data_IF_729225460318
#
_entry.id   IF_729225460318
#
_cell.length_a   1.000
_cell.length_b   1.000
_cell.length_c   1.000
_cell.angle_alpha   90.00
_cell.angle_beta   90.00
_cell.angle_gamma   90.00
#
_symmetry.space_group_name_H-M   'P 1'
#
loop_
_entity.id
_entity.type
_entity.pdbx_description
1 polymer ?
#
# COMPACT_ATOMS: atom_id res chain seq x y z
N UNK A 1 -37.70 27.01 11.08
CA UNK A 1 -36.78 26.03 11.01
C UNK A 1 -35.10 25.88 10.89
N UNK A 2 -34.22 24.70 11.23
CA UNK A 2 -32.77 24.73 11.81
C UNK A 2 -32.17 24.51 10.56
N UNK A 3 -30.88 24.78 9.48
CA UNK A 3 -30.41 24.80 8.96
C UNK A 3 -30.43 23.27 8.17
N UNK A 4 -30.15 22.42 9.42
CA UNK A 4 -29.98 20.82 9.03
C UNK A 4 -30.59 19.98 10.48
N UNK A 5 -30.16 18.82 9.94
CA UNK A 5 -31.21 17.77 10.70
C UNK A 5 -29.90 17.79 11.86
N UNK A 6 -29.67 18.07 13.04
CA UNK A 6 -29.41 18.09 14.07
C UNK A 6 -28.68 16.62 14.60
N UNK A 7 -29.93 15.35 14.18
CA UNK A 7 -29.52 14.21 14.74
C UNK A 7 -28.60 13.53 13.61
N UNK A 8 -28.44 14.02 12.34
CA UNK A 8 -27.88 13.47 11.19
C UNK A 8 -26.10 14.24 11.47
N UNK A 9 -26.36 15.86 12.34
CA UNK A 9 -25.17 16.14 12.38
C UNK A 9 -24.35 15.63 13.76
N UNK A 10 -24.85 15.00 14.38
CA UNK A 10 -24.24 14.69 15.36
C UNK A 10 -23.69 12.83 14.92
N UNK A 11 -24.35 12.46 14.23
CA UNK A 11 -23.82 11.01 13.34
C UNK A 11 -22.80 11.12 12.89
N UNK A 12 -22.56 12.31 11.98
CA UNK A 12 -21.51 12.66 10.63
C UNK A 12 -20.31 13.44 11.58
N UNK A 13 -20.81 14.03 12.36
CA UNK A 13 -19.82 15.00 13.01
C UNK A 13 -18.61 14.58 14.18
N UNK A 14 -17.59 14.95 14.39
CA UNK A 14 -16.76 15.80 13.53
C UNK A 14 -16.09 15.11 12.39
N UNK A 15 -15.89 15.61 11.17
CA UNK A 15 -15.36 14.67 9.69
C UNK A 15 -14.08 13.96 10.40
N UNK A 16 -13.69 12.51 10.38
CA UNK A 16 -12.84 11.76 10.94
C UNK A 16 -11.82 12.13 9.26
N UNK A 17 -11.62 12.42 8.37
CA UNK A 17 -10.24 12.76 7.49
C UNK A 17 -10.56 14.33 6.94
N UNK A 18 -10.31 15.46 6.85
CA UNK A 18 -10.19 16.24 6.14
C UNK A 18 -9.43 16.52 5.18
N UNK A 19 -9.06 16.35 3.60
CA UNK A 19 -8.06 16.97 2.96
C UNK A 19 -8.34 17.88 2.29
N UNK A 20 -6.92 18.71 1.94
CA UNK A 20 -7.42 19.97 1.64
C UNK A 20 -5.49 20.78 1.49
N UNK A 21 -5.56 21.59 0.37
CA UNK A 21 -4.40 22.47 -0.24
C UNK A 21 -4.00 23.12 1.28
N UNK A 22 -2.52 23.34 1.23
CA UNK A 22 -1.91 24.02 2.02
C UNK A 22 -2.41 25.80 1.78
N UNK A 23 -3.07 26.77 0.63
CA UNK A 23 -3.47 27.55 0.57
C UNK A 23 -4.94 27.88 1.31
N UNK A 24 -5.17 26.85 2.04
CA UNK A 24 -6.63 26.99 2.67
C UNK A 24 -6.17 26.90 4.01
N UNK A 25 -5.07 27.28 4.69
CA UNK A 25 -4.31 27.51 5.79
C UNK A 25 -5.41 28.38 6.98
N UNK A 26 -5.06 29.58 6.13
CA UNK A 26 -5.27 31.02 7.10
C UNK A 26 -6.42 31.32 7.20
N UNK A 27 -7.27 30.99 6.04
CA UNK A 27 -8.89 31.55 5.52
C UNK A 27 -9.73 30.60 5.99
N UNK A 28 -9.86 29.64 4.75
CA UNK A 28 -11.09 29.06 5.14
C UNK A 28 -10.96 28.10 6.24
N UNK A 29 -9.95 27.27 6.67
CA UNK A 29 -9.79 26.09 7.44
C UNK A 29 -10.23 27.20 9.08
N UNK A 30 -9.36 28.53 9.11
CA UNK A 30 -10.34 29.32 10.04
C UNK A 30 -11.50 29.71 10.12
N UNK A 31 -11.91 30.32 9.30
CA UNK A 31 -13.72 30.34 8.98
C UNK A 31 -14.13 28.43 9.73
N UNK A 32 -13.72 28.03 9.00
CA UNK A 32 -14.71 26.66 9.43
C UNK A 32 -14.71 26.02 10.86
N UNK A 33 -13.14 26.04 11.52
CA UNK A 33 -13.23 26.61 13.22
C UNK A 33 -14.23 27.17 13.56
N UNK A 34 -14.37 28.31 13.13
CA UNK A 34 -14.94 28.86 14.05
C UNK A 34 -16.36 29.33 13.58
N UNK A 35 -17.40 28.77 12.64
CA UNK A 35 -18.48 28.55 12.60
C UNK A 35 -18.66 27.53 13.14
N UNK A 36 -17.80 26.27 12.84
CA UNK A 36 -18.39 24.93 14.02
C UNK A 36 -18.57 25.10 15.76
N UNK A 37 -17.50 26.13 16.52
CA UNK A 37 -17.41 26.59 17.43
C UNK A 37 -18.83 27.73 17.96
N UNK A 38 -19.31 28.48 16.64
CA UNK A 38 -20.56 28.87 16.86
C UNK A 38 -21.80 28.08 17.01
N UNK A 39 -21.83 26.91 16.31
CA UNK A 39 -22.58 26.17 16.14
C UNK A 39 -22.68 25.36 17.01
N UNK A 40 -21.82 25.30 17.73
CA UNK A 40 -21.86 24.04 19.05
C UNK A 40 -22.11 25.34 20.37
N UNK A 41 -22.16 26.34 20.18
CA UNK A 41 -23.04 27.01 21.48
C UNK A 41 -24.43 27.36 21.16
N UNK A 42 -24.43 27.18 19.94
CA UNK A 42 -26.12 26.86 19.83
C UNK A 42 -26.71 25.39 19.78
N UNK A 43 -25.80 24.59 20.12
CA UNK A 43 -26.20 23.72 20.25
C UNK A 43 -26.57 22.38 18.86
N UNK A 44 -25.86 23.19 18.11
CA UNK A 44 -26.62 22.78 16.27
C UNK A 44 -25.54 21.02 15.98
N UNK A 45 -24.21 21.45 16.55
CA UNK A 45 -23.23 20.12 16.35
C UNK A 45 -22.72 19.64 17.79
N UNK A 46 -22.56 18.43 17.81
CA UNK A 46 -22.05 17.77 19.06
C UNK A 46 -20.44 18.35 19.21
N UNK A 47 -19.47 18.37 18.78
CA UNK A 47 -17.93 18.80 19.27
C UNK A 47 -17.66 20.12 19.13
N UNK A 48 -15.99 20.40 19.74
CA UNK A 48 -15.95 22.07 19.47
C UNK A 48 -15.13 21.98 18.18
N UNK A 49 -14.04 21.42 17.44
CA UNK A 49 -13.68 20.94 16.72
C UNK A 49 -14.03 20.63 15.01
N UNK A 50 -14.35 20.98 13.91
CA UNK A 50 -15.21 19.97 13.19
C UNK A 50 -14.22 18.99 12.49
N UNK A 51 -13.19 18.64 12.47
CA UNK A 51 -12.14 17.38 12.15
C UNK A 51 -11.11 16.56 13.13
N UNK A 52 -11.17 15.80 12.52
CA UNK A 52 -10.52 14.71 13.73
C UNK A 52 -9.02 14.72 13.20
N UNK A 53 -8.54 14.81 11.86
CA UNK A 53 -7.19 14.65 10.84
C UNK A 53 -7.49 15.52 10.11
N UNK A 54 -6.50 16.32 9.98
CA UNK A 54 -6.52 17.08 8.55
C UNK A 54 -5.25 16.49 7.81
N UNK A 55 -5.19 16.56 6.55
CA UNK A 55 -3.89 15.77 5.50
C UNK A 55 -4.40 17.03 4.65
N UNK A 56 -3.14 17.47 4.66
CA UNK A 56 -2.84 19.04 3.67
C UNK A 56 -2.09 18.44 2.46
N UNK A 57 -2.56 17.88 1.41
CA UNK A 57 -2.22 17.32 0.57
C UNK A 57 -1.15 18.29 -0.25
N UNK A 58 0.20 17.66 -0.96
CA UNK A 58 1.73 18.73 -1.51
C UNK A 58 0.59 19.35 -3.30
N UNK A 59 1.46 20.25 -3.50
CA UNK A 59 0.76 20.81 -4.75
C UNK A 59 1.53 19.71 -5.55
N UNK A 60 1.25 19.81 -6.89
CA UNK A 60 1.35 19.36 -8.03
C UNK A 60 1.54 20.10 -8.76
N UNK A 61 3.16 20.30 -9.06
CA UNK A 61 4.06 21.04 -10.18
C UNK A 61 4.00 20.20 -11.85
N UNK A 62 3.61 21.68 -12.60
CA UNK A 62 3.76 20.88 -13.75
C UNK A 62 4.96 20.37 -14.09
N UNK A 63 5.34 19.58 -15.27
CA UNK A 63 6.46 19.27 -15.49
C UNK A 63 8.15 19.73 -15.88
N UNK A 64 7.93 21.18 -15.75
CA UNK A 64 8.86 21.77 -15.79
C UNK A 64 9.12 22.51 -14.20
N UNK A 65 8.60 21.90 -13.35
CA UNK A 65 8.83 21.79 -11.71
C UNK A 65 8.24 22.72 -11.07
N UNK A 66 7.14 23.84 -12.05
CA UNK A 66 6.33 24.90 -11.37
C UNK A 66 5.25 24.58 -10.91
N UNK A 67 4.89 25.01 -10.09
CA UNK A 67 3.26 25.53 -9.56
C UNK A 67 2.71 25.21 -11.02
N UNK A 68 1.47 24.59 -11.34
CA UNK A 68 0.86 24.80 -12.66
C UNK A 68 -0.27 25.69 -12.69
N UNK A 69 0.40 26.70 -13.85
CA UNK A 69 -0.64 27.73 -14.10
C UNK A 69 -0.92 27.93 -15.44
N UNK A 70 -1.85 28.44 -16.40
CA UNK A 70 -2.48 28.78 -17.45
C UNK A 70 -1.45 30.15 -18.19
N UNK A 71 -0.82 30.82 -16.79
CA UNK A 71 0.19 31.83 -17.59
C UNK A 71 1.24 31.02 -18.36
N UNK A 72 2.22 30.30 -17.89
CA UNK A 72 3.44 29.24 -17.83
C UNK A 72 2.99 28.29 -18.77
N UNK A 73 1.57 27.69 -19.31
CA UNK A 73 1.52 27.06 -20.03
C UNK A 73 1.62 25.31 -19.74
N UNK A 74 1.66 25.58 -18.45
CA UNK A 74 2.48 24.35 -17.67
C UNK A 74 0.97 23.22 -17.31
N UNK A 75 -0.18 23.69 -17.57
CA UNK A 75 -0.82 23.24 -17.19
C UNK A 75 -1.11 21.46 -17.71
N UNK A 76 -1.39 21.03 -17.07
CA UNK A 76 -1.56 19.61 -17.92
C UNK A 76 -3.09 18.76 -17.35
N UNK A 77 -4.10 18.94 -18.42
CA UNK A 77 -5.79 18.73 -18.13
C UNK A 77 -5.74 17.27 -17.94
N UNK A 78 -6.81 17.07 -17.06
CA UNK A 78 -6.82 15.68 -16.69
C UNK A 78 -7.76 14.99 -17.69
N UNK A 79 -8.40 15.87 -18.57
CA UNK A 79 -8.89 15.01 -19.48
C UNK A 79 -8.74 14.28 -20.65
N UNK A 80 -7.50 15.35 -21.02
CA UNK A 80 -6.86 14.49 -22.33
C UNK A 80 -6.07 13.45 -21.75
N UNK A 81 -5.47 13.23 -20.55
CA UNK A 81 -4.94 11.65 -20.28
C UNK A 81 -5.50 11.03 -19.56
N UNK A 82 -6.95 11.43 -19.28
CA UNK A 82 -8.20 9.98 -18.88
C UNK A 82 -8.38 9.26 -20.34
N UNK A 83 -8.91 10.08 -21.70
CA UNK A 83 -9.23 9.80 -22.66
C UNK A 83 -8.05 8.87 -23.02
N UNK A 84 -6.57 9.36 -23.11
CA UNK A 84 -5.26 8.60 -23.27
C UNK A 84 -5.16 7.19 -22.89
N UNK A 85 -5.11 6.97 -20.99
CA UNK A 85 -4.59 5.98 -20.25
C UNK A 85 -5.77 5.73 -19.62
N UNK A 86 -7.02 6.44 -19.74
CA UNK A 86 -8.11 5.77 -18.52
C UNK A 86 -8.05 6.26 -17.25
N UNK A 87 -8.81 6.37 -16.44
CA UNK A 87 -9.48 7.36 -15.26
C UNK A 87 -8.11 5.87 -14.10
N UNK A 88 -7.99 4.68 -14.11
CA UNK A 88 -7.40 3.77 -13.44
C UNK A 88 -5.87 4.50 -13.58
N UNK A 89 -5.15 4.41 -14.63
CA UNK A 89 -3.94 5.18 -14.55
C UNK A 89 -3.93 6.40 -14.00
N UNK A 90 -4.85 7.56 -14.54
CA UNK A 90 -4.49 8.54 -13.23
C UNK A 90 -4.80 8.87 -11.99
N UNK A 91 -5.74 7.99 -11.46
CA UNK A 91 -5.43 7.73 -9.88
C UNK A 91 -4.20 6.90 -9.56
N UNK A 92 -3.95 6.02 -10.01
CA UNK A 92 -2.70 4.82 -9.81
C UNK A 92 -1.61 6.19 -9.68
N UNK A 93 -1.20 6.75 -10.75
CA UNK A 93 -0.09 7.71 -10.68
C UNK A 93 0.13 8.71 -9.83
N UNK A 94 -1.54 9.31 -9.38
CA UNK A 94 -1.37 10.41 -8.68
C UNK A 94 -1.05 9.79 -6.79
N UNK A 95 -1.72 8.50 -6.91
CA UNK A 95 -1.62 8.04 -5.42
C UNK A 95 -0.29 7.30 -5.27
N UNK A 96 0.33 7.20 -6.37
CA UNK A 96 1.95 6.61 -6.27
C UNK A 96 2.90 7.39 -6.15
N UNK A 97 2.83 8.70 -7.21
CA UNK A 97 3.66 9.54 -6.79
C UNK A 97 4.80 10.16 -5.90
N UNK A 98 4.16 10.13 -4.64
CA UNK A 98 4.58 10.15 -3.66
C UNK A 98 3.24 10.23 -2.19
N UNK A 99 3.90 10.39 -1.03
CA UNK A 99 3.22 10.53 0.14
C UNK A 99 2.30 11.79 0.15
N UNK A 100 0.81 11.87 0.39
CA UNK A 100 0.01 12.59 0.03
C UNK A 100 0.40 13.94 0.27
N UNK A 101 1.20 13.89 1.83
CA UNK A 101 1.73 15.77 1.85
C UNK A 101 2.87 16.44 1.30
N UNK A 102 3.45 15.34 0.35
CA UNK A 102 4.37 15.63 -0.41
C UNK A 102 4.18 16.82 -1.73
N UNK A 103 4.85 17.40 -2.32
CA UNK A 103 4.81 18.07 -3.46
C UNK A 103 5.67 17.16 -4.50
N UNK A 104 4.98 17.16 -5.56
CA UNK A 104 5.88 16.11 -6.91
C UNK A 104 5.20 17.03 -8.22
N UNK A 105 6.68 16.47 -9.00
CA UNK A 105 6.47 17.19 -10.51
C UNK A 105 5.73 16.33 -11.27
N UNK A 106 5.11 16.61 -12.34
CA UNK A 106 4.35 15.94 -13.40
C UNK A 106 5.13 14.73 -14.28
N UNK A 107 5.03 14.16 -14.29
CA UNK A 107 6.08 12.88 -15.15
C UNK A 107 5.13 11.88 -16.10
N UNK A 108 5.19 12.23 -17.32
CA UNK A 108 4.20 11.62 -18.10
C UNK A 108 4.70 10.15 -18.15
N UNK A 109 6.31 10.26 -18.21
CA UNK A 109 7.36 8.74 -17.82
C UNK A 109 6.54 8.04 -16.92
N UNK A 110 6.81 8.46 -15.88
CA UNK A 110 5.71 7.52 -14.16
C UNK A 110 4.65 6.92 -14.95
N UNK A 111 3.71 8.07 -15.05
CA UNK A 111 2.20 7.86 -15.86
C UNK A 111 2.38 6.73 -16.22
N UNK A 112 2.94 6.93 -17.80
CA UNK A 112 3.22 5.63 -18.51
C UNK A 112 3.51 3.83 -18.14
N UNK A 113 4.00 4.28 -16.74
CA UNK A 113 4.62 3.31 -15.88
C UNK A 113 3.37 2.51 -15.06
N UNK A 114 2.63 3.47 -14.60
CA UNK A 114 1.26 2.99 -13.90
C UNK A 114 0.33 2.10 -15.36
N UNK A 115 0.36 2.98 -16.09
CA UNK A 115 -0.72 1.81 -17.51
C UNK A 115 0.36 0.63 -17.64
N UNK A 116 1.34 0.71 -17.95
CA UNK A 116 1.99 -0.57 -18.18
C UNK A 116 2.01 -1.24 -16.72
N UNK A 117 2.13 -1.20 -15.64
CA UNK A 117 1.54 -2.06 -14.12
C UNK A 117 0.07 -2.26 -14.57
N UNK A 118 -0.78 -1.81 -15.09
CA UNK A 118 -2.24 -2.21 -14.78
C UNK A 118 -2.88 -3.02 -15.81
N UNK A 119 -1.55 -2.75 -17.24
CA UNK A 119 -1.81 -3.86 -18.37
C UNK A 119 -1.00 -4.74 -17.87
N UNK A 120 -0.28 -5.07 -16.43
CA UNK A 120 0.35 -6.48 -16.32
C UNK A 120 -1.16 -7.15 -15.61
N UNK A 121 -1.14 -6.56 -14.67
CA UNK A 121 -2.45 -6.91 -13.66
C UNK A 121 -3.33 -7.49 -14.55
N UNK A 122 -3.79 -6.48 -15.66
CA UNK A 122 -5.17 -7.52 -16.79
C UNK A 122 -4.43 -8.69 -17.37
N UNK A 123 -3.10 -8.65 -17.40
CA UNK A 123 -2.53 -9.93 -18.39
C UNK A 123 -2.35 -11.08 -17.72
N UNK A 124 -1.92 -10.27 -16.34
CA UNK A 124 -1.78 -11.93 -15.12
C UNK A 124 -3.52 -12.63 -14.91
N UNK A 125 -4.05 -11.59 -14.80
CA UNK A 125 -6.01 -12.22 -14.43
C UNK A 125 -6.26 -13.06 -15.94
N UNK A 126 -6.21 -12.69 -17.17
CA UNK A 126 -7.15 -13.15 -18.48
C UNK A 126 -6.20 -14.43 -18.66
N UNK A 127 -4.84 -14.23 -18.62
CA UNK A 127 -3.81 -15.72 -18.78
C UNK A 127 -4.07 -16.75 -17.86
N UNK A 128 -4.68 -16.49 -16.51
CA UNK A 128 -5.01 -17.59 -15.88
C UNK A 128 -6.60 -18.15 -15.80
N UNK A 129 -7.68 -17.19 -16.28
CA UNK A 129 -8.83 -16.76 -16.16
C UNK A 129 -9.42 -18.54 -16.54
N UNK A 130 -9.44 -18.91 -17.77
CA UNK A 130 -10.01 -20.28 -17.98
C UNK A 130 -9.29 -21.00 -16.98
N UNK A 131 -8.33 -21.44 -16.39
CA UNK A 131 -7.60 -22.51 -15.45
C UNK A 131 -8.61 -22.07 -14.24
N UNK A 132 -8.40 -20.92 -13.34
CA UNK A 132 -8.40 -20.52 -11.81
C UNK A 132 -9.34 -20.57 -11.64
N UNK A 133 -10.31 -19.28 -12.36
CA UNK A 133 -11.43 -18.30 -12.19
C UNK A 133 -12.48 -19.46 -11.28
N UNK A 134 -13.04 -20.38 -11.59
CA UNK A 134 -14.10 -21.44 -11.13
C UNK A 134 -13.04 -22.76 -10.38
N UNK A 135 -11.54 -22.87 -10.44
CA UNK A 135 -10.93 -23.30 -9.55
C UNK A 135 -11.18 -23.84 -8.17
N UNK A 136 -11.40 -24.98 -7.69
CA UNK A 136 -11.26 -25.17 -6.11
C UNK A 136 -10.62 -26.22 -5.61
N UNK A 137 -10.04 -26.24 -4.64
CA UNK A 137 -9.36 -27.34 -4.01
C UNK A 137 -9.75 -27.73 -2.27
N UNK A 138 -10.36 -28.92 -2.38
CA UNK A 138 -10.57 -28.98 -0.85
C UNK A 138 -9.12 -29.46 0.18
N UNK A 139 -7.87 -29.39 -0.13
CA UNK A 139 -7.24 -30.02 0.95
C UNK A 139 -5.99 -29.28 1.35
N UNK A 140 -4.69 -29.38 2.25
CA UNK A 140 -4.25 -28.22 2.49
C UNK A 140 -3.42 -27.67 1.30
N UNK A 141 -2.90 -26.36 1.15
CA UNK A 141 -1.94 -25.93 0.75
C UNK A 141 -0.92 -25.68 0.82
N UNK A 142 0.07 -26.65 -0.09
CA UNK A 142 1.49 -26.78 0.23
C UNK A 142 2.37 -26.64 -1.14
N UNK A 143 3.71 -26.11 -0.52
CA UNK A 143 4.88 -25.96 -2.04
C UNK A 143 4.27 -24.64 -2.41
N UNK A 144 4.07 -24.68 -3.70
CA UNK A 144 4.19 -23.28 -4.76
C UNK A 144 2.60 -23.03 -4.32
N UNK A 145 1.78 -23.75 -4.22
CA UNK A 145 0.10 -22.88 -3.76
C UNK A 145 0.10 -22.43 -2.66
N UNK A 146 0.97 -22.76 -1.74
CA UNK A 146 0.69 -21.51 -0.36
C UNK A 146 1.44 -20.61 -0.34
N UNK A 147 2.98 -20.91 -1.03
CA UNK A 147 3.33 -19.49 -1.34
C UNK A 147 2.07 -18.27 -1.90
N UNK A 148 1.48 -19.12 -3.24
CA UNK A 148 0.64 -18.12 -3.68
C UNK A 148 -0.13 -17.07 -3.29
N UNK A 149 -0.99 -18.15 -2.36
CA UNK A 149 -1.47 -17.92 -1.17
C UNK A 149 -1.02 -16.95 0.00
N UNK A 150 0.68 -17.30 0.26
CA UNK A 150 0.91 -16.07 1.46
C UNK A 150 1.10 -14.97 0.99
N UNK A 151 1.56 -14.66 -0.40
CA UNK A 151 1.74 -13.41 -1.38
C UNK A 151 0.65 -12.34 -1.21
N UNK A 152 -1.12 -13.29 -1.51
CA UNK A 152 -1.87 -12.36 -1.99
C UNK A 152 -2.66 -12.23 -0.30
N UNK A 153 -2.32 -12.80 0.50
CA UNK A 153 -3.02 -12.86 2.03
C UNK A 153 -1.99 -11.57 2.47
N UNK A 154 -0.57 -11.67 2.28
CA UNK A 154 0.54 -10.69 2.82
C UNK A 154 0.25 -9.09 2.28
N UNK A 155 -0.20 -9.37 1.01
CA UNK A 155 -0.48 -8.42 0.02
C UNK A 155 -1.78 -7.74 0.80
N UNK A 156 -3.11 -8.39 1.04
CA UNK A 156 -3.92 -7.79 1.60
C UNK A 156 -3.85 -6.82 3.37
N UNK A 157 -3.30 -7.35 3.97
CA UNK A 157 -2.91 -6.80 4.70
C UNK A 157 -2.08 -5.89 4.99
N UNK A 158 -0.55 -5.79 4.09
CA UNK A 158 -0.08 -4.64 4.33
C UNK A 158 -0.55 -3.34 3.35
N UNK A 159 -1.37 -3.85 2.55
CA UNK A 159 -2.19 -2.50 1.88
C UNK A 159 -2.90 -1.90 2.98
N UNK A 160 -3.86 -2.86 3.50
CA UNK A 160 -4.98 -2.07 4.47
C UNK A 160 -4.18 -1.46 5.21
N UNK A 161 -2.76 -1.88 6.00
CA UNK A 161 -2.43 -1.07 7.16
C UNK A 161 -1.50 0.29 6.30
N UNK A 162 -1.35 0.15 4.85
CA UNK A 162 -0.45 1.40 4.50
C UNK A 162 -1.91 2.27 3.81
N UNK A 163 -3.31 2.13 3.60
CA UNK A 163 -4.18 2.74 3.75
C UNK A 163 -4.29 3.41 4.85
N UNK A 164 -4.63 2.80 6.01
CA UNK A 164 -4.88 3.27 7.70
C UNK A 164 -3.90 4.74 8.00
N UNK A 165 -3.07 4.45 7.52
CA UNK A 165 -1.72 5.77 7.47
C UNK A 165 -1.92 6.34 6.39
N UNK A 166 -2.55 6.38 5.41
CA UNK A 166 -2.63 7.35 4.15
C UNK A 166 -1.00 6.88 3.33
N UNK A 167 -0.57 6.11 3.49
CA UNK A 167 0.51 5.63 2.44
C UNK A 167 0.35 5.07 1.55
N UNK A 168 -0.61 5.64 0.57
CA UNK A 168 -1.05 5.18 -0.80
C UNK A 168 0.28 4.74 -1.60
N UNK A 169 1.20 5.27 -1.97
CA UNK A 169 2.33 5.15 -2.58
C UNK A 169 3.39 3.71 -2.24
N UNK A 170 3.29 3.54 -0.97
CA UNK A 170 3.97 2.26 -0.27
C UNK A 170 2.42 0.93 -0.65
N UNK A 171 1.24 1.17 -0.46
CA UNK A 171 0.23 0.44 -0.57
C UNK A 171 0.57 -0.05 -1.76
N UNK A 172 0.44 1.06 -3.34
CA UNK A 172 0.61 0.53 -4.66
C UNK A 172 1.75 -0.67 -4.46
N UNK A 173 2.93 -0.25 -3.92
CA UNK A 173 4.47 -0.83 -4.37
C UNK A 173 3.92 -2.28 -3.73
N UNK A 174 3.47 -2.61 -2.85
CA UNK A 174 2.92 -3.59 -1.71
C UNK A 174 2.34 -4.73 -2.85
N UNK A 175 0.66 -3.80 -4.14
CA UNK A 175 0.21 -4.69 -4.45
C UNK A 175 1.31 -5.13 -6.09
N UNK A 176 2.40 -4.08 -6.50
CA UNK A 176 3.28 -4.42 -7.50
C UNK A 176 3.89 -5.56 -7.43
N UNK A 177 4.43 -5.86 -5.52
CA UNK A 177 5.54 -6.94 -4.70
C UNK A 177 4.51 -7.99 -5.27
N UNK A 178 2.95 -7.78 -4.79
CA UNK A 178 2.11 -9.51 -5.08
C UNK A 178 2.31 -9.97 -6.48
N UNK A 179 1.84 -8.68 -7.35
CA UNK A 179 1.68 -8.75 -9.03
C UNK A 179 2.87 -9.84 -9.55
N UNK A 180 4.18 -9.16 -8.86
CA UNK A 180 5.58 -10.35 -9.34
C UNK A 180 5.63 -11.09 -8.71
N UNK A 181 5.27 -11.58 -7.76
CA UNK A 181 5.47 -12.79 -6.75
C UNK A 181 4.38 -13.76 -7.44
N UNK A 182 2.71 -13.50 -8.09
CA UNK A 182 2.11 -14.16 -8.89
C UNK A 182 2.54 -14.38 -10.26
N UNK A 183 3.35 -13.72 -10.80
CA UNK A 183 4.55 -14.11 -12.39
C UNK A 183 5.36 -14.96 -12.01
N UNK A 184 6.26 -14.56 -10.49
CA UNK A 184 7.12 -15.79 -10.31
C UNK A 184 6.81 -16.82 -10.26
N UNK A 185 5.39 -17.32 -9.74
CA UNK A 185 5.12 -18.58 -9.55
C UNK A 185 4.93 -18.98 -10.28
N UNK A 186 4.75 -18.57 -11.73
CA UNK A 186 4.43 -18.96 -13.33
C UNK A 186 2.86 -19.73 -13.46
N UNK A 187 2.79 -21.04 -14.71
CA UNK A 187 1.98 -21.32 -14.75
C UNK A 187 1.58 -22.34 -13.75
N UNK A 188 -0.09 -22.36 -12.89
CA UNK A 188 -0.48 -23.52 -12.14
C UNK A 188 -0.73 -24.76 -13.06
N UNK A 189 0.04 -25.50 -12.42
CA UNK A 189 -0.10 -27.10 -12.65
C UNK A 189 -1.17 -27.92 -12.33
N UNK A 190 -1.43 -27.73 -10.34
CA UNK A 190 -2.20 -28.85 -9.69
C UNK A 190 -3.15 -27.93 -9.26
N UNK A 191 -4.59 -28.81 -9.41
CA UNK A 191 -6.00 -28.29 -8.77
C UNK A 191 -5.48 -27.54 -7.37
N UNK A 192 -4.37 -27.54 -6.83
CA UNK A 192 -4.60 -26.37 -5.43
C UNK A 192 -3.66 -25.08 -6.06
N UNK A 193 -2.69 -25.48 -6.74
CA UNK A 193 -2.26 -24.23 -7.53
C UNK A 193 -3.40 -23.35 -8.39
N UNK A 194 -3.95 -24.08 -8.77
CA UNK A 194 -5.06 -23.03 -9.73
C UNK A 194 -6.19 -22.18 -8.83
N UNK A 195 -6.28 -22.99 -8.12
CA UNK A 195 -7.28 -22.60 -6.73
C UNK A 195 -6.65 -21.54 -5.85
N UNK A 196 -5.54 -21.68 -5.39
CA UNK A 196 -4.73 -20.50 -5.07
C UNK A 196 -4.30 -19.55 -6.05
N UNK A 197 -4.42 -19.55 -7.52
CA UNK A 197 -4.17 -18.40 -8.26
C UNK A 197 -5.42 -17.70 -7.99
N UNK A 198 -6.38 -18.45 -8.54
CA UNK A 198 -8.06 -18.04 -8.46
C UNK A 198 -8.20 -17.19 -7.68
N UNK A 199 -7.82 -17.55 -5.94
CA UNK A 199 -7.97 -17.08 -4.85
C UNK A 199 -7.15 -15.46 -4.85
N UNK A 200 -6.03 -15.35 -5.46
CA UNK A 200 -4.89 -14.62 -5.41
C UNK A 200 -5.03 -13.43 -6.00
N UNK A 201 -5.87 -13.61 -7.35
CA UNK A 201 -6.56 -12.95 -8.45
C UNK A 201 -7.65 -12.21 -7.54
N UNK A 202 -8.82 -12.78 -6.99
CA UNK A 202 -10.13 -12.24 -6.49
C UNK A 202 -9.17 -11.35 -5.01
N UNK A 203 -8.50 -11.42 -4.54
CA UNK A 203 -8.09 -10.89 -3.32
C UNK A 203 -7.68 -9.61 -3.64
N UNK A 204 -6.73 -9.89 -5.18
CA UNK A 204 -5.99 -8.58 -5.80
C UNK A 204 -6.62 -7.57 -6.08
N UNK A 205 -7.77 -7.92 -6.91
CA UNK A 205 -8.99 -6.92 -7.61
C UNK A 205 -9.46 -6.22 -6.30
N UNK A 206 -9.94 -7.09 -4.64
CA UNK A 206 -10.38 -5.99 -4.10
C UNK A 206 -9.15 -5.09 -3.46
N UNK A 207 -8.15 -5.24 -3.24
CA UNK A 207 -7.00 -4.47 -3.46
C UNK A 207 -6.90 -3.67 -3.88
N UNK A 208 -6.41 -3.69 -5.49
CA UNK A 208 -7.26 -2.73 -6.36
C UNK A 208 -8.34 -1.83 -6.28
N UNK A 209 -9.34 -1.79 -6.01
CA UNK A 209 -10.57 -1.05 -5.72
C UNK A 209 -10.31 0.07 -5.46
N UNK A 210 -9.65 0.49 -4.20
CA UNK A 210 -9.40 1.85 -3.76
C UNK A 210 -9.35 3.05 -4.89
N UNK A 211 -7.98 2.42 -5.92
CA UNK A 211 -6.94 2.94 -6.55
C UNK A 211 -7.42 2.66 -8.16
N UNK A 212 -7.92 1.46 -8.62
CA UNK A 212 -7.93 1.35 -10.02
C UNK A 212 -9.60 0.43 -10.10
N UNK A 213 -10.73 0.92 -9.84
CA UNK A 213 -11.67 0.40 -9.63
C UNK A 213 -12.71 -0.33 -11.01
N UNK A 214 -12.25 0.58 -11.70
CA UNK A 214 -12.41 0.26 -13.47
C UNK A 214 -12.34 -1.49 -13.62
N UNK A 215 -10.81 -1.28 -13.66
CA UNK A 215 -10.25 -2.32 -14.20
C UNK A 215 -10.55 -3.68 -12.94
N UNK A 216 -10.60 -3.22 -11.54
CA UNK A 216 -11.21 -4.13 -10.53
C UNK A 216 -12.30 -4.93 -10.87
N UNK A 217 -13.16 -4.15 -10.93
CA UNK A 217 -14.23 -4.62 -11.61
C UNK A 217 -14.83 -5.74 -13.08
N UNK A 218 -13.92 -4.87 -13.64
CA UNK A 218 -13.42 -6.14 -14.70
C UNK A 218 -12.59 -7.28 -14.57
N UNK A 219 -11.98 -7.44 -14.02
CA UNK A 219 -11.21 -8.26 -13.79
C UNK A 219 -12.04 -9.98 -12.53
N UNK A 220 -13.04 -8.67 -11.52
CA UNK A 220 -13.81 -9.29 -10.76
C UNK A 220 -14.49 -10.01 -11.47
N UNK A 221 -15.16 -9.46 -12.25
CA UNK A 221 -16.24 -10.37 -13.63
C UNK A 221 -15.80 -11.66 -14.11
N UNK A 222 -14.82 -11.72 -14.50
CA UNK A 222 -14.40 -12.71 -14.76
C UNK A 222 -14.14 -14.14 -14.27
N UNK A 223 -13.76 -13.38 -12.41
CA UNK A 223 -13.87 -14.52 -11.79
C UNK A 223 -14.85 -14.36 -10.83
N UNK A 224 -15.84 -14.35 -11.39
CA UNK A 224 -17.05 -14.68 -10.76
C UNK A 224 -18.06 -13.75 -9.55
N UNK A 225 -17.86 -12.86 -10.00
CA UNK A 225 -18.09 -11.24 -9.14
C UNK A 225 -19.53 -10.69 -9.78
N UNK A 226 -20.29 -10.88 -9.24
CA UNK A 226 -21.84 -10.49 -9.67
C UNK A 226 -22.08 -8.88 -8.99
N UNK A 227 -20.89 -8.56 -8.21
CA UNK A 227 -21.48 -7.16 -7.70
C UNK A 227 -20.21 -6.18 -7.93
N UNK A 228 -20.36 -4.93 -7.69
CA UNK A 228 -18.53 -4.17 -7.60
C UNK A 228 -18.31 -4.70 -6.67
N UNK A 229 -16.78 -4.05 -7.23
CA UNK A 229 -15.73 -4.54 -5.84
C UNK A 229 -16.01 -3.51 -4.74
N UNK A 230 -16.39 -2.16 -5.50
CA UNK A 230 -16.39 -1.09 -4.23
C UNK A 230 -17.46 -1.47 -3.28
N UNK A 231 -18.74 -1.91 -3.38
CA UNK A 231 -19.52 -2.59 -2.81
C UNK A 231 -19.19 -3.96 -2.44
N UNK A 232 -18.43 -4.71 -2.03
CA UNK A 232 -17.95 -5.95 -1.49
C UNK A 232 -17.08 -5.69 -0.02
N UNK A 233 -17.15 -4.76 -0.19
CA UNK A 233 -16.24 -3.99 1.44
C UNK A 233 -14.35 -4.12 1.00
N UNK A 234 -13.63 -4.19 2.35
CA UNK A 234 -12.00 -4.62 2.30
C UNK A 234 -12.26 -6.21 2.53
N UNK A 235 -11.44 -6.87 1.98
CA UNK A 235 -11.18 -8.47 1.97
C UNK A 235 -10.72 -8.61 3.42
N UNK A 236 -11.04 -9.99 3.99
CA UNK A 236 -10.13 -10.50 5.05
C UNK A 236 -8.94 -11.09 4.74
N UNK A 237 -8.10 -11.45 5.55
CA UNK A 237 -6.87 -12.11 5.07
C UNK A 237 -6.42 -13.08 6.51
N UNK A 238 -5.99 -14.39 6.25
CA UNK A 238 -5.72 -15.54 7.02
C UNK A 238 -4.56 -14.95 8.18
N UNK A 239 -4.49 -15.03 9.15
CA UNK A 239 -3.31 -14.52 10.17
C UNK A 239 -2.53 -16.06 10.09
N UNK A 240 -2.24 -16.87 9.71
CA UNK A 240 -1.65 -17.70 9.61
C UNK A 240 -0.69 -17.92 8.48
N UNK A 241 -1.22 -17.39 7.57
CA UNK A 241 -0.21 -16.81 6.03
C UNK A 241 0.55 -15.79 5.98
N UNK A 242 0.53 -15.01 6.64
CA UNK A 242 1.12 -13.73 6.69
C UNK A 242 2.51 -13.63 8.08
N UNK A 243 1.70 -14.52 8.39
CA UNK A 243 2.80 -15.14 9.83
C UNK A 243 4.34 -15.31 8.59
N UNK A 244 5.44 -14.63 8.46
CA UNK A 244 6.74 -14.66 8.80
C UNK A 244 7.15 -15.88 9.42
N UNK A 245 7.56 -16.89 8.72
CA UNK A 245 8.25 -18.10 10.02
C UNK A 245 9.92 -17.89 9.85
N UNK A 246 10.62 -16.97 9.12
CA UNK A 246 11.49 -17.01 8.62
C UNK A 246 12.21 -15.03 8.42
N UNK A 247 12.71 -14.56 9.23
CA UNK A 247 12.85 -12.68 9.17
C UNK A 247 14.03 -12.69 8.63
N UNK A 248 14.38 -11.76 7.45
CA UNK A 248 15.68 -11.26 7.27
C UNK A 248 16.38 -10.05 8.24
N UNK A 249 17.80 -10.50 8.95
CA UNK A 249 17.97 -9.66 9.64
C UNK A 249 19.19 -8.73 9.04
N UNK A 250 19.07 -7.77 8.65
CA UNK A 250 20.59 -6.93 8.43
C UNK A 250 21.98 -7.13 9.08
N UNK A 251 22.61 -7.31 8.73
CA UNK A 251 24.01 -7.59 9.61
C UNK A 251 25.38 -6.57 9.43
N UNK A 252 25.50 -5.45 10.45
CA UNK A 252 26.07 -4.68 10.23
C UNK A 252 27.49 -4.34 11.32
N UNK A 253 28.46 -3.83 11.33
CA UNK A 253 29.89 -4.17 11.56
C UNK A 253 30.10 -2.43 11.48
N UNK A 254 30.70 -1.83 13.15
CA UNK A 254 30.19 -0.17 12.60
C UNK A 254 29.51 0.72 11.88
N UNK A 255 28.40 -0.19 12.00
CA UNK A 255 26.91 0.74 11.34
C UNK A 255 26.92 0.37 9.65
N UNK A 256 28.00 -0.12 8.87
CA UNK A 256 27.83 -0.67 7.76
C UNK A 256 27.88 -2.22 7.71
N UNK A 257 26.98 -2.19 6.60
CA UNK A 257 25.64 -3.61 6.44
C UNK A 257 26.81 -4.44 5.42
N UNK A 258 27.30 -5.45 5.92
CA UNK A 258 27.88 -6.54 5.84
C UNK A 258 26.93 -8.02 5.39
N UNK A 259 26.64 -7.88 5.40
CA UNK A 259 25.78 -9.77 5.00
C UNK A 259 24.00 -9.41 5.25
N UNK A 260 23.21 -10.34 5.11
CA UNK A 260 21.88 -10.49 5.52
C UNK A 260 21.99 -11.84 5.92
N UNK A 261 21.46 -12.46 7.46
CA UNK A 261 20.92 -13.76 7.58
C UNK A 261 19.40 -14.06 7.17
N UNK A 262 19.05 -15.19 7.44
CA UNK A 262 17.08 -15.43 7.37
C UNK A 262 17.44 -16.47 9.06
N UNK A 263 16.45 -16.35 9.76
CA UNK A 263 16.45 -17.00 10.57
C UNK A 263 14.78 -16.75 11.40
N UNK A 264 14.27 -17.57 12.33
CA UNK A 264 12.71 -18.08 12.70
C UNK A 264 12.66 -16.94 13.15
N UNK A 265 11.23 -16.51 12.91
CA UNK A 265 10.74 -15.25 13.36
C UNK A 265 10.36 -14.82 14.86
N UNK A 266 10.40 -16.10 15.40
CA UNK A 266 10.63 -16.41 17.20
C UNK A 266 12.12 -16.29 17.55
N UNK A 267 13.18 -15.89 16.89
CA UNK A 267 14.48 -16.15 17.23
C UNK A 267 15.01 -15.45 17.97
N UNK A 268 15.53 -15.64 18.85
CA UNK A 268 15.98 -15.03 20.35
C UNK A 268 17.54 -14.30 20.03
N UNK A 269 17.57 -13.28 20.44
CA UNK A 269 19.09 -12.23 20.40
C UNK A 269 20.47 -13.36 19.95
N UNK A 270 20.60 -14.56 21.07
CA UNK A 270 21.48 -15.32 20.99
C UNK A 270 21.71 -16.40 19.34
N UNK A 271 20.21 -16.42 19.07
CA UNK A 271 20.51 -17.19 17.80
C UNK A 271 20.95 -16.20 16.94
N UNK A 272 19.90 -15.50 16.78
CA UNK A 272 20.15 -14.21 15.20
C UNK A 272 22.09 -13.63 15.52
N UNK A 273 22.65 -13.04 16.93
CA UNK A 273 24.05 -13.44 16.82
C UNK A 273 24.66 -14.30 16.50
N UNK A 274 24.44 -15.62 16.75
CA UNK A 274 25.51 -16.81 16.55
C UNK A 274 25.42 -16.86 15.15
N UNK A 275 23.85 -16.85 14.26
CA UNK A 275 23.80 -17.15 12.33
C UNK A 275 24.91 -15.75 12.66
N UNK A 276 25.06 -14.54 12.51
CA UNK A 276 24.95 -13.14 12.23
C UNK A 276 26.94 -13.24 11.91
N UNK A 277 27.68 -13.82 13.34
CA UNK A 277 28.81 -14.17 13.56
C UNK A 277 29.31 -15.62 12.41
N UNK A 278 28.41 -15.91 12.03
CA UNK A 278 28.42 -17.56 11.03
C UNK A 278 28.81 -16.80 9.48
N UNK A 279 28.06 -15.59 9.15
CA UNK A 279 28.44 -15.42 7.72
C UNK A 279 29.61 -14.92 8.02
N UNK A 280 29.99 -14.75 6.64
CA UNK A 280 31.17 -15.15 6.27
C UNK A 280 32.00 -13.82 5.66
N UNK A 281 31.31 -12.82 5.12
CA UNK A 281 31.23 -10.81 5.16
C UNK A 281 31.59 -10.54 6.46
N UNK A 282 30.80 -11.11 7.77
CA UNK A 282 31.06 -10.32 9.12
C UNK A 282 31.95 -11.22 9.38
N UNK A 283 32.14 -12.38 9.89
CA UNK A 283 33.18 -13.21 10.31
C UNK A 283 34.48 -12.36 10.10
N UNK A 284 34.47 -12.57 8.65
CA UNK A 284 35.77 -11.25 8.10
C UNK A 284 36.01 -9.71 8.83
N UNK A 285 34.99 -9.15 8.61
CA UNK A 285 34.81 -7.66 9.23
C UNK A 285 35.13 -7.63 10.68
N UNK A 286 34.94 -8.94 11.71
CA UNK A 286 34.98 -9.08 13.05
C UNK A 286 36.75 -9.55 13.10
N UNK A 287 37.22 -10.34 12.11
CA UNK A 287 38.62 -10.71 12.73
C UNK A 287 39.34 -9.78 13.22
N UNK A 288 40.21 -10.36 14.38
CA UNK A 288 41.37 -9.49 14.82
C UNK A 288 40.60 -8.18 15.49
N UNK A 289 39.75 -7.91 15.41
CA UNK A 289 38.86 -6.46 16.75
C UNK A 289 38.48 -7.31 17.71
N UNK A 290 38.36 -6.34 18.66
CA UNK A 290 37.34 -6.48 20.41
C UNK A 290 36.12 -5.94 20.11
N UNK A 291 35.36 -6.90 20.36
CA UNK A 291 33.49 -6.85 20.18
C UNK A 291 33.80 -5.76 21.56
N UNK A 292 33.01 -4.40 21.21
CA UNK A 292 32.92 -3.55 21.81
C UNK A 292 31.17 -3.30 22.57
N UNK A 293 30.22 -3.74 22.30
CA UNK A 293 28.77 -3.23 21.85
C UNK A 293 28.35 -4.49 20.86
N UNK A 294 27.21 -5.01 20.89
CA UNK A 294 26.10 -4.88 20.15
C UNK A 294 24.82 -4.50 20.57
N UNK A 295 24.23 -4.40 19.26
CA UNK A 295 23.08 -3.57 19.43
C UNK A 295 22.23 -4.35 18.25
N UNK A 296 21.09 -4.77 19.08
CA UNK A 296 20.06 -6.07 18.82
C UNK A 296 18.93 -4.69 18.22
N UNK A 297 18.43 -5.09 16.89
CA UNK A 297 17.23 -4.26 16.60
C UNK A 297 16.23 -5.37 16.73
N UNK A 298 15.32 -5.96 17.46
CA UNK A 298 14.37 -7.13 17.19
C UNK A 298 13.39 -7.37 15.93
N UNK A 299 13.76 -8.15 14.92
CA UNK A 299 13.22 -8.09 13.34
C UNK A 299 13.80 -7.00 12.77
N UNK A 300 15.00 -6.60 12.58
CA UNK A 300 15.06 -5.94 11.67
C UNK A 300 17.21 -5.65 11.11
N UNK A 301 17.48 -6.17 12.79
CA UNK A 301 18.92 -5.71 12.26
C UNK A 301 20.00 -6.41 13.90
N UNK A 302 20.96 -6.45 13.15
CA UNK A 302 22.07 -6.52 14.39
C UNK A 302 23.02 -5.93 13.85
N UNK A 303 23.75 -5.17 15.02
CA UNK A 303 25.09 -3.99 14.59
C UNK A 303 26.53 -4.32 15.54
N UNK A 304 27.43 -4.85 14.81
CA UNK A 304 28.46 -5.61 16.02
C UNK A 304 29.32 -4.36 15.75
N UNK A 305 29.75 -3.40 16.96
CA UNK A 305 30.52 -2.43 17.20
C UNK A 305 31.93 -2.72 17.45
N UNK A 306 33.10 -2.63 16.88
CA UNK A 306 34.26 -3.32 17.39
C UNK A 306 35.15 -2.37 17.28
N UNK A 307 36.37 -2.53 17.91
CA UNK A 307 37.32 -1.48 17.52
C UNK A 307 38.97 -1.94 18.67
#
# INVERSE_FOLDING_TARGET
RLPFDPVLAKRWLPVDIYVGGPEHAVMHLLYFRFWNRWMKILGLVPTDEPVKRLVTQGIVNGPDGRKMSKRWGNVVAPATIVEKYGADTVRMYVLFAGPPEQDFDWSDEQMAGQARFLKRVWTLATMHQDACAAATHPGPFVGKALEIRRAAHKCVKRVGEAIDKLSFNTAIAFTMECVNALYDAGQPETAAEKAAMGEAIRLLTRVLTPFAPHLADAIAEGYGATASTVTLGWPSFDPALVVDEVLPYAVQVNGKLRGEIRIAADAGESEVRAAAESEEKVRAALAGKALRKVVFVPKRLINFVVG
#
